data_IF_286038052044
#
_entry.id   IF_286038052044
#
_cell.length_a   1.000
_cell.length_b   1.000
_cell.length_c   1.000
_cell.angle_alpha   90.00
_cell.angle_beta   90.00
_cell.angle_gamma   90.00
#
_symmetry.space_group_name_H-M   'P 1'
#
loop_
_entity.id
_entity.type
_entity.pdbx_description
1 polymer ?
#
# COMPACT_ATOMS: atom_id res chain seq x y z
N UNK A 1 70.80 108.48 -5.26
CA UNK A 1 70.90 107.42 -6.09
C UNK A 1 69.78 106.57 -5.73
N UNK A 2 68.97 106.26 -6.47
CA UNK A 2 68.02 105.23 -6.47
C UNK A 2 68.48 103.61 -7.23
N UNK A 3 68.10 103.06 -6.30
CA UNK A 3 67.79 101.40 -6.86
C UNK A 3 66.72 100.92 -6.47
N UNK A 4 66.10 99.66 -7.78
CA UNK A 4 65.07 99.28 -6.95
C UNK A 4 64.97 98.48 -6.04
N UNK A 5 65.66 98.19 -4.93
CA UNK A 5 65.99 97.64 -3.55
C UNK A 5 65.47 98.75 -2.10
N UNK A 6 66.40 99.99 -2.75
CA UNK A 6 66.82 100.92 -1.66
C UNK A 6 66.81 102.64 -2.10
N UNK A 7 66.43 103.48 -1.63
CA UNK A 7 66.94 104.82 -1.82
C UNK A 7 68.06 105.38 -0.93
N UNK A 8 68.90 106.13 -1.77
CA UNK A 8 70.21 106.69 -1.10
C UNK A 8 69.90 108.34 -1.38
N UNK A 9 69.55 109.08 0.18
CA UNK A 9 69.70 110.53 0.19
C UNK A 9 71.21 110.70 0.42
N UNK A 10 72.11 111.58 0.44
CA UNK A 10 73.10 112.41 0.94
C UNK A 10 73.37 113.70 1.06
N UNK A 11 73.58 114.37 1.13
CA UNK A 11 74.23 115.71 1.47
C UNK A 11 75.39 115.61 2.17
N UNK A 12 76.72 116.74 1.11
CA UNK A 12 77.96 116.78 1.61
C UNK A 12 78.40 118.04 1.26
N UNK A 13 78.96 118.94 2.18
CA UNK A 13 79.54 120.22 2.76
C UNK A 13 80.95 119.71 2.87
N UNK A 14 82.06 121.11 2.35
CA UNK A 14 83.03 120.32 2.40
C UNK A 14 83.42 122.38 2.81
N UNK A 15 84.37 122.05 4.09
CA UNK A 15 85.11 123.92 4.39
C UNK A 15 86.35 123.75 4.12
N UNK A 16 86.55 124.36 2.71
CA UNK A 16 88.06 124.49 2.27
C UNK A 16 89.10 125.10 3.11
N UNK A 17 88.44 126.18 4.06
CA UNK A 17 89.18 127.51 4.83
C UNK A 17 89.80 126.05 6.21
N UNK A 18 88.77 126.03 6.58
CA UNK A 18 88.68 124.82 8.05
C UNK A 18 88.93 123.49 7.64
N UNK A 19 89.63 122.63 6.55
CA UNK A 19 90.07 121.03 6.12
C UNK A 19 88.79 120.01 6.80
N UNK A 20 87.44 120.91 6.73
CA UNK A 20 86.64 120.12 6.93
C UNK A 20 85.62 119.47 6.45
N UNK A 21 84.98 118.26 6.35
CA UNK A 21 83.60 117.91 5.56
C UNK A 21 83.09 117.43 6.53
N UNK A 22 81.63 117.26 5.76
CA UNK A 22 80.58 116.96 6.78
C UNK A 22 79.66 116.53 5.96
N UNK A 23 78.94 114.81 6.07
CA UNK A 23 78.39 114.54 4.77
C UNK A 23 77.14 114.11 5.66
N UNK A 24 76.09 113.69 5.36
CA UNK A 24 74.61 113.40 5.99
C UNK A 24 74.31 112.86 5.25
N UNK A 25 73.18 111.47 5.38
CA UNK A 25 71.97 110.79 4.25
C UNK A 25 71.43 110.00 5.44
N UNK A 26 70.73 108.87 4.10
CA UNK A 26 69.90 108.16 4.77
C UNK A 26 69.35 106.86 3.14
N UNK A 27 69.69 105.84 3.76
CA UNK A 27 69.20 104.65 2.94
C UNK A 27 68.28 103.87 3.81
N UNK A 28 66.75 104.26 3.26
CA UNK A 28 65.66 103.68 2.68
C UNK A 28 65.40 102.59 2.23
N UNK A 29 65.11 101.36 2.44
CA UNK A 29 64.85 100.11 1.99
C UNK A 29 63.49 100.40 1.44
N UNK A 30 63.36 99.47 0.44
CA UNK A 30 62.03 99.58 -0.23
C UNK A 30 61.55 98.28 0.42
N UNK A 31 60.56 97.58 1.27
CA UNK A 31 59.97 96.86 1.62
C UNK A 31 58.57 95.73 0.54
N UNK A 32 58.23 96.61 -0.23
CA UNK A 32 57.40 96.03 -1.03
C UNK A 32 55.64 95.68 -0.82
N UNK A 33 55.65 94.42 -0.64
CA UNK A 33 54.93 93.97 0.02
C UNK A 33 54.57 93.50 1.38
N UNK A 34 56.19 93.34 2.13
CA UNK A 34 56.03 93.68 3.33
C UNK A 34 56.40 95.15 4.34
N UNK A 35 55.69 95.99 3.03
CA UNK A 35 55.55 97.54 3.70
C UNK A 35 54.85 97.62 5.24
N UNK A 36 55.06 98.27 5.86
CA UNK A 36 54.64 98.66 7.32
C UNK A 36 53.92 100.01 7.03
N UNK A 37 52.34 100.15 8.10
CA UNK A 37 52.19 101.47 7.77
C UNK A 37 52.80 102.25 8.94
N UNK A 38 53.12 103.25 8.73
CA UNK A 38 53.85 104.03 9.74
C UNK A 38 55.31 104.03 10.02
N UNK A 39 56.15 103.16 9.34
CA UNK A 39 57.28 102.61 9.87
C UNK A 39 58.18 102.57 8.22
N UNK A 40 59.38 103.21 7.39
CA UNK A 40 60.04 103.30 6.63
C UNK A 40 61.27 102.73 7.16
N UNK A 41 62.05 101.54 6.87
CA UNK A 41 63.23 100.92 7.10
C UNK A 41 63.93 101.64 5.99
N UNK A 42 64.58 102.49 7.73
CA UNK A 42 65.76 103.65 7.23
C UNK A 42 67.11 103.28 7.89
N UNK A 43 68.24 103.77 7.53
CA UNK A 43 69.96 103.73 7.94
C UNK A 43 69.89 105.30 7.80
N UNK A 44 70.77 105.91 8.71
CA UNK A 44 70.59 107.13 8.71
C UNK A 44 72.42 106.91 9.02
N UNK A 45 73.13 107.79 8.04
CA UNK A 45 74.37 108.12 8.31
C UNK A 45 75.16 109.19 8.49
N UNK A 46 76.40 109.64 9.10
CA UNK A 46 76.58 110.70 9.17
C UNK A 46 78.72 110.77 9.03
N UNK A 47 78.80 111.13 8.83
CA UNK A 47 80.70 111.70 8.37
C UNK A 47 80.96 113.09 8.72
N UNK A 48 81.43 113.41 9.59
CA UNK A 48 82.26 115.20 10.02
C UNK A 48 83.68 114.50 10.67
N UNK A 49 83.96 116.11 10.16
CA UNK A 49 85.58 115.78 10.69
C UNK A 49 86.44 116.53 9.55
N UNK A 50 87.84 116.27 9.95
CA UNK A 50 89.07 117.26 9.28
C UNK A 50 89.26 115.95 7.84
N UNK A 51 89.44 116.34 6.94
CA UNK A 51 90.23 115.83 5.85
C UNK A 51 91.08 114.81 6.28
N UNK A 52 90.56 113.67 5.98
CA UNK A 52 91.54 112.51 6.50
C UNK A 52 92.01 112.20 8.20
N UNK A 53 90.57 112.43 8.89
CA UNK A 53 90.42 111.93 10.10
C UNK A 53 88.94 112.19 10.46
N UNK A 54 88.07 112.20 9.68
CA UNK A 54 86.52 112.12 9.70
C UNK A 54 85.65 110.56 10.45
N UNK A 55 85.11 110.94 11.57
CA UNK A 55 84.30 110.23 12.13
C UNK A 55 83.26 109.72 11.12
N UNK A 56 83.03 108.75 11.66
CA UNK A 56 81.60 108.12 10.55
C UNK A 56 80.47 107.57 11.72
N UNK A 57 79.42 107.84 11.81
CA UNK A 57 78.34 107.32 12.65
C UNK A 57 77.26 106.63 11.86
N UNK A 58 76.34 105.64 12.36
CA UNK A 58 75.31 104.76 11.63
C UNK A 58 74.33 105.12 12.68
N UNK A 59 73.05 105.30 12.34
CA UNK A 59 71.82 105.10 12.74
C UNK A 59 70.99 104.29 11.89
N UNK A 60 70.98 103.02 12.80
CA UNK A 60 69.89 101.66 12.33
C UNK A 60 69.09 101.99 13.10
N UNK A 61 68.43 102.15 13.95
CA UNK A 61 67.26 102.64 15.14
C UNK A 61 66.18 102.13 14.23
N UNK A 62 66.18 102.86 13.27
CA UNK A 62 64.60 102.74 12.66
C UNK A 62 64.43 101.67 11.75
N UNK A 63 65.72 101.00 11.19
CA UNK A 63 65.32 99.97 10.76
C UNK A 63 65.47 98.97 11.77
N UNK A 64 65.85 98.67 12.84
CA UNK A 64 65.45 98.17 13.69
C UNK A 64 64.10 97.81 14.47
N UNK A 65 63.74 99.00 14.68
CA UNK A 65 62.49 99.37 14.52
C UNK A 65 60.98 98.70 13.89
N UNK A 66 61.58 98.80 12.18
CA UNK A 66 60.61 98.36 11.44
C UNK A 66 60.88 96.56 11.43
N UNK A 67 62.20 96.24 11.52
CA UNK A 67 62.05 94.56 11.53
C UNK A 67 61.52 93.96 12.55
N UNK A 68 61.78 94.84 14.17
CA UNK A 68 61.05 93.91 14.94
C UNK A 68 59.85 94.15 14.94
N UNK A 69 58.58 94.90 14.42
CA UNK A 69 57.65 95.27 14.43
C UNK A 69 57.16 93.71 13.32
N UNK A 70 57.92 93.99 12.43
CA UNK A 70 57.87 93.15 10.86
C UNK A 70 57.93 91.52 11.20
N UNK A 71 58.26 90.98 12.03
CA UNK A 71 58.83 89.83 12.78
C UNK A 71 57.51 89.58 13.40
N UNK A 72 56.95 90.55 14.71
CA UNK A 72 55.97 90.54 15.43
C UNK A 72 54.49 90.15 14.15
N UNK A 73 54.72 91.11 13.33
CA UNK A 73 52.96 90.43 12.40
C UNK A 73 53.52 89.47 11.84
N UNK A 74 54.62 88.91 11.51
CA UNK A 74 54.90 87.43 10.74
C UNK A 74 54.30 86.71 11.77
N UNK A 75 54.80 86.25 13.01
CA UNK A 75 54.47 85.33 14.01
C UNK A 75 53.26 85.50 14.50
N UNK A 76 52.08 86.55 14.49
CA UNK A 76 50.58 87.00 14.96
C UNK A 76 50.24 86.03 13.26
N UNK A 77 50.55 86.74 12.27
CA UNK A 77 49.90 86.27 11.21
C UNK A 77 50.00 84.37 11.20
N UNK A 78 51.39 83.51 11.74
CA UNK A 78 51.59 82.28 11.35
C UNK A 78 50.80 81.70 12.88
N UNK A 79 50.59 82.56 13.92
CA UNK A 79 49.16 81.97 14.81
C UNK A 79 48.15 81.43 14.67
N UNK A 80 47.79 82.53 13.82
CA UNK A 80 46.37 82.88 13.20
C UNK A 80 46.28 81.87 12.02
N UNK A 81 47.08 81.32 11.22
CA UNK A 81 46.59 80.52 10.58
C UNK A 81 47.08 79.04 11.44
N UNK A 82 47.84 79.02 12.46
CA UNK A 82 47.96 77.36 12.97
C UNK A 82 46.71 77.40 13.66
N UNK A 83 45.93 78.07 14.06
CA UNK A 83 44.61 78.18 14.68
C UNK A 83 43.63 77.84 13.75
N UNK A 84 43.63 78.73 12.15
CA UNK A 84 42.47 78.36 11.48
C UNK A 84 42.37 77.10 10.93
N UNK A 85 44.06 76.82 10.85
CA UNK A 85 44.16 75.09 10.14
C UNK A 85 43.81 73.93 11.23
N UNK A 86 44.25 74.19 12.79
CA UNK A 86 43.75 73.20 13.15
C UNK A 86 41.89 73.03 13.59
N UNK A 87 41.33 74.44 13.56
CA UNK A 87 40.16 74.18 13.54
C UNK A 87 39.80 73.35 11.95
N UNK A 88 39.79 73.73 11.38
CA UNK A 88 39.56 73.04 9.66
C UNK A 88 40.01 71.76 10.35
N UNK A 89 41.53 71.28 10.55
CA UNK A 89 41.17 69.56 10.70
C UNK A 89 40.56 68.92 11.61
N UNK A 90 39.85 69.37 13.07
CA UNK A 90 39.15 69.17 13.95
C UNK A 90 37.86 69.09 13.25
N UNK A 91 36.90 70.29 12.18
CA UNK A 91 36.08 69.65 11.11
C UNK A 91 36.32 68.79 10.48
N UNK A 92 37.24 68.44 9.67
CA UNK A 92 37.21 67.64 8.94
C UNK A 92 37.44 65.89 9.42
N UNK A 93 37.90 66.14 10.96
CA UNK A 93 37.56 64.89 11.59
C UNK A 93 36.40 64.34 12.03
N UNK A 94 35.57 65.40 12.11
CA UNK A 94 34.38 65.33 12.61
C UNK A 94 33.34 64.69 11.63
N UNK A 95 33.67 65.38 10.19
CA UNK A 95 33.03 65.10 9.00
C UNK A 95 33.44 63.79 8.68
N UNK A 96 34.98 63.32 8.52
CA UNK A 96 35.03 61.98 8.16
C UNK A 96 34.84 60.68 9.54
N UNK A 97 34.58 61.65 10.51
CA UNK A 97 34.06 60.23 11.68
C UNK A 97 32.34 60.21 11.06
N UNK A 98 31.92 60.97 10.76
CA UNK A 98 30.41 61.34 10.52
C UNK A 98 29.75 59.93 9.31
N UNK A 99 31.00 60.48 8.66
CA UNK A 99 30.66 59.73 7.27
C UNK A 99 30.94 58.03 7.49
N UNK A 100 31.89 58.10 7.66
CA UNK A 100 32.39 56.86 9.02
C UNK A 100 31.33 55.68 9.06
N UNK A 101 30.54 56.83 10.04
CA UNK A 101 29.35 56.02 10.94
C UNK A 101 28.51 55.93 9.78
N UNK A 102 27.97 56.77 9.14
CA UNK A 102 27.13 56.74 8.61
C UNK A 102 26.88 55.21 7.21
N UNK A 103 28.23 55.39 6.82
CA UNK A 103 28.51 53.82 6.00
C UNK A 103 28.70 52.75 7.15
N UNK A 104 29.07 52.33 8.50
CA UNK A 104 28.69 51.32 9.22
C UNK A 104 27.29 51.24 9.45
N UNK A 105 26.49 51.71 9.55
CA UNK A 105 24.99 51.89 9.33
C UNK A 105 24.32 51.26 8.48
N UNK A 106 24.91 51.58 7.24
CA UNK A 106 24.07 50.99 6.03
C UNK A 106 24.98 49.91 5.89
N UNK A 107 26.11 49.40 6.15
CA UNK A 107 26.46 48.17 6.06
C UNK A 107 26.26 47.20 6.97
N UNK A 108 25.54 47.58 8.28
CA UNK A 108 24.59 46.48 9.42
C UNK A 108 23.32 46.31 8.63
N UNK A 109 22.71 47.78 8.03
CA UNK A 109 21.37 47.43 7.63
C UNK A 109 21.79 46.62 6.28
N UNK A 110 22.34 46.92 5.65
CA UNK A 110 22.68 45.46 4.55
C UNK A 110 22.95 44.31 5.02
N UNK A 111 23.52 43.98 5.97
CA UNK A 111 24.03 42.51 6.24
C UNK A 111 22.68 41.74 7.07
N UNK A 112 21.79 43.10 7.61
CA UNK A 112 20.67 42.43 8.70
C UNK A 112 19.54 42.09 7.80
N UNK A 113 19.54 42.72 6.45
CA UNK A 113 18.59 42.60 5.38
C UNK A 113 18.91 41.35 4.80
N UNK A 114 20.42 40.77 4.64
CA UNK A 114 20.93 39.95 3.97
C UNK A 114 20.88 38.37 4.77
N UNK A 115 21.01 38.40 6.13
CA UNK A 115 20.25 37.64 7.04
C UNK A 115 18.95 37.18 7.06
N UNK A 116 18.10 38.40 7.01
CA UNK A 116 16.59 37.77 6.83
C UNK A 116 16.24 37.57 5.26
N UNK A 117 16.45 37.93 4.10
CA UNK A 117 16.97 37.01 3.00
C UNK A 117 17.08 35.76 3.41
N UNK A 118 18.17 35.56 3.90
CA UNK A 118 18.45 33.82 4.22
C UNK A 118 17.51 33.41 5.28
N UNK A 119 17.47 34.11 6.14
CA UNK A 119 16.44 32.98 7.14
C UNK A 119 14.76 32.70 6.19
N UNK A 120 14.82 33.94 5.42
CA UNK A 120 13.12 34.07 4.41
C UNK A 120 13.39 32.59 3.55
N UNK A 121 14.71 32.43 2.84
CA UNK A 121 14.93 31.52 1.82
C UNK A 121 15.14 30.13 2.62
N UNK A 122 16.14 29.92 3.79
CA UNK A 122 15.66 28.94 4.16
C UNK A 122 14.41 28.25 5.03
N UNK A 123 13.57 29.37 5.67
CA UNK A 123 12.10 28.82 5.23
C UNK A 123 11.51 28.25 4.64
N UNK A 124 11.63 29.23 3.53
CA UNK A 124 10.93 28.63 2.36
C UNK A 124 11.18 27.16 1.73
N UNK A 125 12.56 26.79 1.75
CA UNK A 125 13.59 25.73 1.39
C UNK A 125 12.24 24.56 2.16
N UNK A 126 12.64 24.77 3.48
CA UNK A 126 12.21 23.72 4.65
C UNK A 126 10.16 23.56 4.51
N UNK A 127 9.65 24.82 4.36
CA UNK A 127 8.48 24.69 3.79
C UNK A 127 8.12 23.81 2.70
N UNK A 128 8.66 24.03 1.72
CA UNK A 128 8.83 23.58 0.07
C UNK A 128 9.36 21.67 0.56
N UNK A 129 9.86 21.44 1.40
CA UNK A 129 10.53 20.27 1.74
C UNK A 129 9.54 19.39 2.57
N UNK A 130 9.56 20.35 3.55
CA UNK A 130 8.19 19.46 4.05
C UNK A 130 6.62 19.30 3.35
N UNK A 131 6.61 20.02 2.59
CA UNK A 131 5.30 19.79 1.52
C UNK A 131 5.74 19.08 0.81
N UNK A 132 6.72 18.54 0.14
CA UNK A 132 6.99 17.63 -0.75
C UNK A 132 7.67 16.38 -0.15
N UNK A 133 7.93 15.95 0.66
CA UNK A 133 7.46 14.87 1.63
C UNK A 133 6.14 14.54 2.03
N UNK A 134 5.31 15.56 2.42
CA UNK A 134 4.22 14.84 2.72
C UNK A 134 3.31 14.42 1.47
N UNK A 135 3.32 15.47 0.32
CA UNK A 135 2.75 14.59 -0.47
C UNK A 135 3.67 13.49 -1.02
N UNK A 136 4.67 13.07 -1.04
CA UNK A 136 5.52 12.17 -1.43
C UNK A 136 4.88 10.71 -0.01
N UNK A 137 5.18 11.25 1.14
CA UNK A 137 4.41 10.14 1.59
C UNK A 137 2.76 9.97 1.27
N UNK A 138 1.74 10.74 1.20
CA UNK A 138 0.41 10.41 1.18
C UNK A 138 -0.07 9.58 -0.82
N UNK A 139 1.29 10.36 -1.29
CA UNK A 139 1.58 9.19 -2.68
C UNK A 139 1.31 7.79 -2.50
N UNK A 140 2.64 7.42 -1.75
CA UNK A 140 2.44 6.36 -1.55
C UNK A 140 2.18 5.46 -0.45
N UNK A 141 1.19 5.86 0.49
CA UNK A 141 -0.09 5.16 1.36
C UNK A 141 -0.89 5.19 0.02
N UNK A 142 -1.45 6.20 -1.04
CA UNK A 142 -2.72 5.91 -1.96
C UNK A 142 -2.20 4.78 -2.75
N UNK A 143 -1.54 4.95 -3.18
CA UNK A 143 -0.86 3.39 -3.86
C UNK A 143 -0.58 2.07 -3.19
N UNK A 144 -0.10 1.87 -2.09
CA UNK A 144 -0.03 1.21 -0.95
C UNK A 144 -1.61 0.69 -0.97
N UNK A 145 -2.51 1.43 -0.48
CA UNK A 145 -3.84 1.18 -0.65
C UNK A 145 -4.64 0.87 -1.79
N UNK A 146 -4.31 1.44 -2.81
CA UNK A 146 -4.88 1.05 -3.87
C UNK A 146 -4.37 -0.41 -4.53
N UNK A 147 -2.96 -0.83 -4.24
CA UNK A 147 -2.38 -2.18 -4.43
C UNK A 147 -3.25 -3.48 -3.27
N UNK A 148 -3.28 -2.58 -2.11
CA UNK A 148 -4.20 -3.76 -1.45
C UNK A 148 -5.47 -4.21 -1.64
N UNK A 149 -5.86 -3.04 -1.65
CA UNK A 149 -7.64 -2.85 -2.59
C UNK A 149 -7.51 -3.72 -3.68
N UNK A 150 -6.48 -3.79 -4.92
CA UNK A 150 -6.91 -4.87 -5.72
C UNK A 150 -6.28 -6.02 -5.88
N UNK A 151 -5.35 -6.42 -4.70
CA UNK A 151 -5.06 -7.72 -4.01
C UNK A 151 -6.23 -8.88 -3.55
N UNK A 152 -6.83 -7.69 -2.72
CA UNK A 152 -7.91 -8.35 -1.98
C UNK A 152 -9.17 -8.49 -2.60
N UNK A 153 -9.57 -7.62 -4.11
CA UNK A 153 -10.29 -8.13 -4.90
C UNK A 153 -9.88 -8.77 -5.75
N UNK A 154 -9.05 -9.54 -6.27
CA UNK A 154 -8.81 -10.20 -6.93
C UNK A 154 -8.65 -11.80 -6.46
N UNK A 155 -8.21 -12.05 -5.19
CA UNK A 155 -7.90 -13.01 -4.06
C UNK A 155 -9.98 -13.39 -3.99
N UNK A 156 -10.52 -12.32 -3.71
CA UNK A 156 -12.11 -12.42 -3.79
C UNK A 156 -12.50 -13.19 -4.68
N UNK A 157 -12.11 -12.42 -5.80
CA UNK A 157 -12.35 -13.32 -7.49
C UNK A 157 -12.37 -14.45 -7.99
N UNK A 158 -11.05 -14.58 -7.28
CA UNK A 158 -10.35 -16.25 -7.80
C UNK A 158 -11.24 -17.35 -6.62
N UNK A 159 -11.13 -16.88 -5.82
CA UNK A 159 -12.47 -17.75 -4.49
C UNK A 159 -13.76 -17.65 -4.81
N UNK A 160 -14.63 -16.39 -5.53
CA UNK A 160 -15.69 -16.35 -5.97
C UNK A 160 -15.65 -17.82 -7.28
N UNK A 161 -14.85 -17.63 -8.21
CA UNK A 161 -14.83 -18.81 -9.18
C UNK A 161 -14.43 -19.66 -8.77
N UNK A 162 -13.35 -19.99 -7.69
CA UNK A 162 -12.95 -21.75 -7.45
C UNK A 162 -14.50 -22.37 -6.58
N UNK A 163 -15.10 -21.49 -6.12
CA UNK A 163 -16.14 -21.95 -5.72
C UNK A 163 -17.59 -22.12 -6.40
N UNK A 164 -17.59 -21.53 -7.60
CA UNK A 164 -18.19 -21.66 -8.94
C UNK A 164 -17.77 -22.97 -9.14
N UNK A 165 -16.58 -23.02 -9.77
CA UNK A 165 -16.41 -24.20 -10.39
C UNK A 165 -16.77 -25.63 -9.67
N UNK A 166 -16.03 -25.29 -8.57
CA UNK A 166 -16.57 -26.69 -7.42
C UNK A 166 -17.92 -27.31 -7.38
N UNK A 167 -19.22 -26.20 -7.66
CA UNK A 167 -20.45 -26.68 -7.20
C UNK A 167 -20.55 -26.49 -8.81
N UNK A 168 -20.43 -26.22 -9.91
CA UNK A 168 -20.60 -26.78 -11.03
C UNK A 168 -20.25 -28.28 -11.23
N UNK A 169 -18.68 -28.68 -10.98
CA UNK A 169 -18.34 -30.53 -10.60
C UNK A 169 -18.90 -30.92 -9.95
N UNK A 170 -19.35 -31.01 -8.50
CA UNK A 170 -20.50 -30.92 -7.86
C UNK A 170 -22.00 -31.97 -8.24
N UNK A 171 -22.73 -30.79 -8.92
CA UNK A 171 -23.45 -31.00 -9.90
C UNK A 171 -23.96 -31.58 -10.65
N UNK A 172 -22.52 -32.00 -11.51
CA UNK A 172 -21.93 -32.38 -12.91
C UNK A 172 -22.05 -34.10 -11.80
N UNK A 173 -21.24 -34.21 -11.16
CA UNK A 173 -21.25 -35.52 -10.56
C UNK A 173 -22.70 -36.17 -10.18
N UNK A 174 -23.47 -34.82 -9.41
CA UNK A 174 -24.62 -35.87 -8.91
C UNK A 174 -26.07 -35.79 -10.30
N UNK A 175 -25.57 -35.52 -10.90
CA UNK A 175 -26.27 -35.48 -12.70
C UNK A 175 -25.67 -36.89 -13.13
N UNK A 176 -24.23 -36.86 -13.34
CA UNK A 176 -23.76 -38.57 -13.86
C UNK A 176 -24.23 -39.59 -13.14
N UNK A 177 -23.89 -39.23 -11.35
CA UNK A 177 -24.68 -40.19 -10.41
C UNK A 177 -26.44 -41.14 -10.53
N UNK A 178 -27.12 -40.12 -10.90
CA UNK A 178 -28.37 -39.93 -10.94
C UNK A 178 -28.75 -40.70 -12.40
N UNK A 179 -27.92 -40.26 -13.68
CA UNK A 179 -28.23 -41.14 -14.67
C UNK A 179 -27.66 -42.40 -14.76
N UNK A 180 -26.22 -42.89 -13.98
CA UNK A 180 -26.20 -44.23 -13.57
C UNK A 180 -26.98 -44.86 -12.89
N UNK A 181 -27.21 -44.12 -11.97
CA UNK A 181 -28.92 -44.83 -11.28
C UNK A 181 -29.91 -44.92 -11.76
N UNK A 182 -30.38 -44.38 -12.63
CA UNK A 182 -31.34 -44.47 -13.77
C UNK A 182 -31.56 -45.49 -14.59
N UNK A 183 -30.41 -45.53 -15.55
CA UNK A 183 -29.83 -46.63 -16.25
C UNK A 183 -29.34 -48.03 -15.81
N UNK A 184 -29.18 -47.69 -14.57
CA UNK A 184 -29.60 -49.18 -13.79
C UNK A 184 -30.44 -49.47 -13.74
N UNK A 185 -31.42 -49.06 -12.96
CA UNK A 185 -32.97 -49.32 -12.60
C UNK A 185 -33.20 -49.40 -14.22
N UNK A 186 -33.35 -48.84 -15.04
CA UNK A 186 -33.87 -49.11 -16.46
C UNK A 186 -33.27 -51.00 -16.96
N UNK A 187 -32.22 -50.54 -16.53
CA UNK A 187 -31.37 -52.04 -17.38
C UNK A 187 -32.00 -53.18 -16.14
N UNK A 188 -32.10 -53.36 -14.88
CA UNK A 188 -32.41 -53.95 -13.75
C UNK A 188 -33.97 -54.51 -14.21
N UNK A 189 -34.91 -53.32 -14.68
CA UNK A 189 -36.23 -53.57 -15.16
C UNK A 189 -36.58 -54.71 -16.57
N UNK A 190 -35.69 -54.28 -17.33
CA UNK A 190 -35.63 -54.87 -18.72
C UNK A 190 -35.08 -56.00 -18.18
N UNK A 191 -34.25 -56.61 -17.16
CA UNK A 191 -33.76 -57.96 -17.19
C UNK A 191 -34.36 -58.71 -16.01
N UNK A 192 -35.34 -57.57 -15.48
CA UNK A 192 -36.02 -58.89 -14.92
C UNK A 192 -37.26 -58.79 -15.53
N UNK A 193 -37.94 -57.69 -16.80
CA UNK A 193 -38.82 -58.53 -17.53
C UNK A 193 -38.60 -59.62 -18.52
N UNK A 194 -37.45 -59.59 -18.97
CA UNK A 194 -36.78 -60.32 -19.51
C UNK A 194 -36.63 -61.74 -18.80
N UNK A 195 -36.85 -61.59 -18.01
CA UNK A 195 -36.66 -62.92 -16.70
C UNK A 195 -38.64 -63.44 -16.64
N UNK A 196 -39.15 -62.37 -16.57
CA UNK A 196 -40.26 -62.20 -16.26
C UNK A 196 -41.30 -63.40 -17.62
N UNK A 197 -40.95 -62.78 -19.29
CA UNK A 197 -41.39 -63.13 -20.23
C UNK A 197 -40.55 -64.81 -20.34
N UNK A 198 -39.56 -65.42 -19.94
CA UNK A 198 -39.13 -66.23 -20.43
C UNK A 198 -39.29 -67.06 -18.80
N UNK A 199 -39.59 -66.83 -17.55
CA UNK A 199 -40.01 -67.78 -17.20
C UNK A 199 -41.84 -67.96 -17.54
N UNK A 200 -42.40 -66.79 -18.17
CA UNK A 200 -43.53 -66.94 -18.91
C UNK A 200 -44.18 -68.16 -20.02
N UNK A 201 -42.75 -67.85 -21.24
CA UNK A 201 -42.89 -68.66 -22.00
C UNK A 201 -42.63 -70.19 -21.59
N UNK A 202 -41.74 -70.47 -20.42
CA UNK A 202 -41.61 -71.58 -20.34
C UNK A 202 -42.28 -72.65 -19.54
N UNK A 203 -43.05 -72.01 -18.82
CA UNK A 203 -44.80 -71.57 -18.25
C UNK A 203 -45.74 -72.43 -19.08
N UNK A 204 -45.70 -71.55 -20.02
CA UNK A 204 -46.73 -72.12 -21.44
C UNK A 204 -46.53 -72.91 -22.29
N UNK A 205 -45.35 -73.30 -22.51
CA UNK A 205 -44.70 -74.66 -22.72
C UNK A 205 -44.77 -75.83 -22.12
N UNK A 206 -44.73 -75.58 -20.46
CA UNK A 206 -45.09 -76.88 -19.43
C UNK A 206 -46.61 -76.88 -20.03
N UNK A 207 -47.48 -75.93 -19.89
CA UNK A 207 -48.83 -76.08 -19.76
C UNK A 207 -49.03 -76.91 -21.13
N UNK A 208 -48.50 -76.58 -22.28
CA UNK A 208 -48.79 -77.19 -23.56
C UNK A 208 -48.84 -79.02 -23.35
N UNK A 209 -47.37 -78.73 -22.80
CA UNK A 209 -46.61 -79.95 -22.74
C UNK A 209 -48.01 -80.85 -21.70
N UNK A 210 -48.61 -80.31 -20.82
CA UNK A 210 -49.22 -81.34 -19.82
C UNK A 210 -50.79 -81.45 -20.32
N UNK A 211 -50.91 -80.30 -21.61
CA UNK A 211 -52.00 -80.44 -21.96
C UNK A 211 -52.19 -81.70 -22.93
N UNK A 212 -51.19 -81.80 -23.63
CA UNK A 212 -50.79 -83.11 -24.90
C UNK A 212 -50.81 -84.12 -24.36
N UNK A 213 -50.14 -84.11 -22.85
CA UNK A 213 -49.87 -85.25 -22.16
C UNK A 213 -51.47 -85.89 -21.87
N UNK A 214 -52.48 -84.73 -21.11
CA UNK A 214 -53.63 -85.09 -20.50
C UNK A 214 -54.57 -85.93 -21.85
N UNK A 215 -54.18 -85.13 -23.09
CA UNK A 215 -54.82 -85.80 -23.94
C UNK A 215 -54.47 -87.37 -24.53
N UNK A 216 -53.28 -88.03 -24.79
CA UNK A 216 -52.96 -88.81 -24.91
C UNK A 216 -53.11 -90.06 -23.89
N UNK A 217 -53.54 -89.71 -22.54
CA UNK A 217 -54.07 -90.04 -21.56
C UNK A 217 -55.48 -90.83 -21.93
N UNK A 218 -56.03 -89.59 -21.89
CA UNK A 218 -57.59 -89.63 -22.68
C UNK A 218 -58.11 -91.19 -23.45
N UNK A 219 -56.84 -90.84 -24.33
CA UNK A 219 -57.47 -91.79 -25.47
C UNK A 219 -57.34 -93.49 -25.38
N UNK A 220 -55.69 -93.46 -24.11
CA UNK A 220 -55.41 -94.80 -24.05
C UNK A 220 -56.83 -95.22 -22.83
N UNK A 221 -57.19 -94.46 -22.23
CA UNK A 221 -58.64 -94.82 -21.49
C UNK A 221 -59.59 -95.60 -22.20
N UNK A 222 -59.67 -95.06 -23.81
CA UNK A 222 -60.74 -95.28 -24.42
C UNK A 222 -60.65 -96.42 -25.36
N UNK A 223 -59.66 -96.37 -25.54
CA UNK A 223 -58.82 -97.81 -26.29
C UNK A 223 -59.01 -98.99 -25.30
N UNK A 224 -58.55 -98.84 -24.06
CA UNK A 224 -58.75 -99.76 -22.69
C UNK A 224 -60.79 -100.08 -22.81
N UNK A 225 -61.18 -99.38 -22.74
CA UNK A 225 -62.93 -99.37 -22.46
C UNK A 225 -63.63 -100.14 -24.02
N UNK A 226 -62.87 -99.96 -24.87
CA UNK A 226 -63.74 -100.44 -26.75
C UNK A 226 -62.99 -102.15 -26.34
N UNK A 227 -61.60 -101.99 -26.36
CA UNK A 227 -61.13 -103.61 -26.10
C UNK A 227 -62.10 -104.33 -25.38
N UNK A 228 -62.62 -103.86 -23.90
CA UNK A 228 -63.33 -104.94 -22.59
C UNK A 228 -64.31 -104.69 -22.92
N UNK A 229 -65.37 -103.73 -24.18
CA UNK A 229 -66.77 -104.23 -24.78
C UNK A 229 -66.93 -105.44 -25.80
N UNK A 230 -65.44 -105.76 -26.24
CA UNK A 230 -65.49 -106.60 -27.56
C UNK A 230 -65.38 -107.76 -26.89
N UNK A 231 -64.57 -108.34 -25.85
CA UNK A 231 -64.38 -109.39 -25.13
C UNK A 231 -65.33 -109.68 -24.15
N UNK A 232 -66.43 -108.94 -23.72
CA UNK A 232 -67.53 -109.19 -23.31
C UNK A 232 -68.40 -109.65 -24.07
N UNK A 233 -68.69 -108.87 -25.31
CA UNK A 233 -69.57 -108.87 -26.34
C UNK A 233 -69.11 -110.45 -27.04
N UNK A 234 -68.53 -111.03 -27.11
CA UNK A 234 -67.89 -112.78 -27.51
C UNK A 234 -67.74 -113.51 -26.63
N UNK A 235 -68.31 -113.33 -25.19
CA UNK A 235 -68.37 -114.37 -24.43
C UNK A 235 -70.21 -114.34 -24.39
N UNK A 236 -70.92 -113.02 -24.11
CA UNK A 236 -72.25 -113.61 -24.34
C UNK A 236 -72.64 -114.05 -25.30
N UNK A 237 -72.14 -113.91 -26.56
CA UNK A 237 -72.69 -114.35 -27.70
C UNK A 237 -72.22 -116.54 -27.47
N UNK A 238 -71.08 -116.26 -26.29
CA UNK A 238 -71.06 -117.84 -26.74
C UNK A 238 -71.95 -118.78 -26.15
N UNK A 239 -72.35 -117.74 -24.82
CA UNK A 239 -73.44 -118.60 -23.68
C UNK A 239 -74.68 -118.79 -24.35
N UNK A 240 -75.43 -117.84 -25.38
CA UNK A 240 -76.37 -118.11 -25.36
C UNK A 240 -76.45 -118.58 -26.70
N UNK A 241 -75.35 -119.20 -27.70
CA UNK A 241 -75.81 -120.46 -28.46
C UNK A 241 -75.66 -121.61 -27.52
N UNK A 242 -74.69 -122.17 -26.67
CA UNK A 242 -74.96 -123.54 -25.57
C UNK A 242 -76.90 -123.35 -25.11
N UNK A 243 -77.28 -122.38 -24.94
CA UNK A 243 -78.39 -122.55 -23.80
C UNK A 243 -79.62 -122.43 -24.84
N UNK A 244 -79.37 -122.80 -26.47
CA UNK A 244 -80.20 -123.04 -27.30
C UNK A 244 -79.95 -124.35 -27.71
N UNK A 245 -78.90 -125.36 -27.83
CA UNK A 245 -78.66 -126.70 -28.13
C UNK A 245 -78.98 -127.73 -26.88
N UNK A 246 -79.45 -127.46 -25.74
CA UNK A 246 -80.00 -128.09 -24.33
C UNK A 246 -81.21 -128.22 -24.11
N UNK A 247 -82.02 -128.10 -24.74
CA UNK A 247 -83.66 -127.94 -24.83
C UNK A 247 -83.88 -129.13 -25.76
N UNK A 248 -83.76 -130.28 -25.73
CA UNK A 248 -83.96 -131.00 -26.33
C UNK A 248 -83.35 -132.87 -25.95
N UNK A 249 -83.29 -133.04 -24.55
CA UNK A 249 -83.46 -134.54 -24.19
C UNK A 249 -84.03 -134.67 -23.04
N UNK A 250 -85.47 -134.30 -22.66
CA UNK A 250 -86.15 -135.51 -21.85
C UNK A 250 -85.75 -135.42 -20.24
N UNK A 251 -86.51 -134.93 -19.28
CA UNK A 251 -87.99 -135.39 -18.01
C UNK A 251 -87.29 -136.14 -16.93
N UNK A 252 -87.39 -136.39 -16.27
CA UNK A 252 -88.31 -136.58 -15.02
C UNK A 252 -88.22 -136.09 -13.23
N UNK A 253 -89.22 -135.65 -13.13
CA UNK A 253 -89.89 -135.96 -11.36
C UNK A 253 -88.90 -134.86 -10.50
N UNK A 254 -89.99 -134.12 -9.93
CA UNK A 254 -91.24 -134.05 -8.99
C UNK A 254 -90.02 -133.84 -7.57
N UNK A 255 -90.27 -132.67 -7.00
CA UNK A 255 -91.05 -132.12 -5.37
C UNK A 255 -90.09 -131.45 -4.52
N UNK A 256 -90.79 -130.69 -3.90
CA UNK A 256 -90.36 -129.73 -2.70
C UNK A 256 -89.48 -130.26 -1.84
N UNK A 257 -89.23 -129.67 -0.29
CA UNK A 257 -89.82 -128.06 -0.17
C UNK A 257 -88.40 -127.54 0.39
N UNK A 258 -88.28 -126.17 0.75
CA UNK A 258 -87.62 -125.29 1.61
C UNK A 258 -87.11 -126.32 2.69
N UNK A 259 -86.52 -125.79 4.27
CA UNK A 259 -85.82 -124.48 4.32
C UNK A 259 -84.50 -124.28 5.04
N UNK A 260 -83.75 -123.91 6.20
CA UNK A 260 -83.83 -122.14 6.41
C UNK A 260 -82.66 -122.34 7.18
N UNK A 261 -81.80 -121.18 7.70
CA UNK A 261 -81.62 -120.83 9.05
C UNK A 261 -80.25 -120.46 8.92
N UNK A 262 -79.63 -119.69 9.47
CA UNK A 262 -78.84 -119.04 10.59
C UNK A 262 -78.23 -117.49 10.40
N UNK A 263 -78.37 -116.25 10.98
CA UNK A 263 -78.20 -116.25 12.25
C UNK A 263 -76.49 -115.98 12.74
N UNK A 264 -75.68 -114.93 12.80
CA UNK A 264 -75.53 -114.67 14.12
C UNK A 264 -74.82 -113.20 13.67
N UNK A 265 -74.57 -112.61 14.89
CA UNK A 265 -73.21 -111.33 15.38
C UNK A 265 -72.79 -111.98 16.39
N UNK A 266 -72.31 -111.11 17.33
CA UNK A 266 -70.69 -111.39 17.99
C UNK A 266 -70.88 -112.10 19.13
N UNK A 267 -69.47 -112.17 19.75
CA UNK A 267 -69.28 -111.41 21.51
C UNK A 267 -68.05 -110.68 22.07
N UNK A 268 -67.64 -110.25 22.81
CA UNK A 268 -67.35 -109.74 23.64
C UNK A 268 -66.12 -110.64 24.31
N UNK A 269 -64.94 -110.50 25.42
CA UNK A 269 -64.96 -109.77 26.53
C UNK A 269 -63.43 -109.63 26.85
N UNK A 270 -62.80 -108.81 27.57
CA UNK A 270 -61.80 -109.18 28.72
C UNK A 270 -61.03 -108.20 28.71
N UNK A 271 -60.69 -107.01 29.63
CA UNK A 271 -60.33 -106.33 29.57
C UNK A 271 -58.60 -106.30 31.02
N UNK A 272 -57.70 -105.80 31.50
CA UNK A 272 -57.83 -104.04 32.12
C UNK A 272 -56.62 -103.59 31.88
N UNK A 273 -56.88 -102.09 31.21
CA UNK A 273 -55.96 -101.15 32.19
C UNK A 273 -54.21 -101.01 32.86
N UNK A 274 -53.49 -100.29 33.19
CA UNK A 274 -53.45 -98.44 32.62
C UNK A 274 -52.08 -98.05 32.56
N UNK A 275 -51.76 -96.77 32.24
CA UNK A 275 -50.71 -95.65 32.61
C UNK A 275 -49.43 -95.78 31.98
N UNK A 276 -48.69 -94.25 31.37
CA UNK A 276 -48.70 -93.00 31.80
C UNK A 276 -48.30 -91.85 30.89
N UNK A 277 -49.19 -90.67 31.10
CA UNK A 277 -48.02 -89.33 31.05
C UNK A 277 -47.59 -88.88 29.55
N UNK A 278 -48.37 -87.08 29.35
CA UNK A 278 -47.25 -86.75 28.41
C UNK A 278 -46.93 -85.48 29.63
N UNK A 279 -45.05 -85.12 29.93
CA UNK A 279 -44.23 -84.21 30.40
C UNK A 279 -44.75 -83.23 29.67
N UNK A 280 -45.30 -81.99 29.59
CA UNK A 280 -45.02 -80.40 29.38
C UNK A 280 -45.00 -79.54 30.52
N UNK A 281 -44.19 -78.47 30.51
CA UNK A 281 -43.90 -77.55 31.52
C UNK A 281 -42.90 -77.57 32.57
N UNK A 282 -41.97 -77.08 32.01
CA UNK A 282 -40.97 -76.85 33.06
C UNK A 282 -41.37 -75.33 33.84
N UNK A 283 -41.36 -74.97 34.81
CA UNK A 283 -41.65 -74.10 35.63
C UNK A 283 -40.70 -73.39 35.77
N UNK A 284 -40.30 -71.88 35.40
CA UNK A 284 -40.66 -71.17 36.64
C UNK A 284 -39.81 -70.74 37.45
N UNK A 285 -39.41 -69.74 37.77
CA UNK A 285 -38.88 -68.92 38.93
C UNK A 285 -37.68 -69.54 39.42
N UNK A 286 -36.29 -68.96 39.61
CA UNK A 286 -35.22 -68.05 40.50
C UNK A 286 -35.13 -66.85 40.27
N UNK A 287 -36.16 -65.86 40.91
CA UNK A 287 -35.67 -64.30 40.95
C UNK A 287 -35.00 -64.17 42.29
N UNK A 288 -33.97 -63.26 41.99
CA UNK A 288 -33.42 -62.39 43.09
C UNK A 288 -31.81 -62.26 42.85
N UNK A 289 -32.16 -60.71 42.17
CA UNK A 289 -31.52 -59.60 42.77
C UNK A 289 -29.73 -59.67 43.23
N UNK A 290 -29.68 -58.79 42.28
CA UNK A 290 -29.36 -57.33 42.53
C UNK A 290 -27.89 -56.78 42.75
N UNK A 291 -27.70 -55.58 41.81
CA UNK A 291 -26.61 -54.93 41.82
C UNK A 291 -26.12 -54.43 41.02
#
# INVERSE_FOLDING_TARGET
>A
LENPAAKLSADITADLNASTVAASGSITYRPGDEALVGSDPTVNFSVDGPFGAAKRQFDSEPLAQFLTQRALEKEQQRVEAMQAALLEKQRLRREVRYYAALQAERERAAEELRKQQEAARLQAEADARAKAEAAAKAQAEAEAKAKADAQARAEAEAKAKAEAQARAEAEARAKADAQAKAEAEVKAKADAEAKAKADAETRARAAQKAADEAAGAEEQQRGKMEEAMRIAAEEKAKLDAERRAAAEQAQKIERAPQPPANDNPPPAESAPKPTLEPSSIDNLLKSLGGG
#
